data_IF_090228052522
#
_entry.id   IF_090228052522
#
_cell.length_a   1.000
_cell.length_b   1.000
_cell.length_c   1.000
_cell.angle_alpha   90.00
_cell.angle_beta   90.00
_cell.angle_gamma   90.00
#
_symmetry.space_group_name_H-M   'P 1'
#
loop_
_entity.id
_entity.type
_entity.pdbx_description
1 polymer ?
#
# COMPACT_ATOMS: atom_id res chain seq x y z
N UNK A 1 7.01 -6.99 11.11
CA UNK A 1 6.94 -6.04 10.14
C UNK A 1 7.63 -7.34 8.65
N UNK A 2 6.76 -7.34 7.76
CA UNK A 2 7.64 -7.85 6.37
C UNK A 2 7.74 -7.06 5.56
N UNK A 3 8.81 -7.03 4.30
CA UNK A 3 8.27 -6.60 3.07
C UNK A 3 7.95 -7.35 2.12
N UNK A 4 6.90 -6.71 1.26
CA UNK A 4 5.95 -6.63 0.40
C UNK A 4 6.98 -7.59 -0.56
N UNK A 5 7.74 -7.06 -0.95
CA UNK A 5 9.31 -7.25 -1.96
C UNK A 5 9.77 -8.77 -1.92
N UNK A 6 10.10 -8.86 -0.47
CA UNK A 6 10.60 -10.43 -0.49
C UNK A 6 9.39 -11.65 -0.23
N UNK A 7 7.96 -10.81 -0.18
CA UNK A 7 6.98 -11.80 -0.10
C UNK A 7 6.53 -12.31 -1.48
N UNK A 8 6.81 -13.33 -1.68
CA UNK A 8 6.43 -14.45 -2.70
C UNK A 8 4.97 -14.27 -3.35
N UNK A 9 4.81 -13.02 -4.17
CA UNK A 9 3.39 -12.33 -4.31
C UNK A 9 2.61 -11.93 -3.72
N UNK A 10 3.18 -10.58 -2.83
CA UNK A 10 2.39 -9.74 -2.13
C UNK A 10 0.88 -9.67 -3.21
N UNK A 11 -0.29 -9.97 -1.98
CA UNK A 11 -1.81 -9.83 -2.96
C UNK A 11 -2.78 -8.26 -2.91
N UNK A 12 -1.78 -7.61 -3.57
CA UNK A 12 -1.63 -6.17 -3.42
C UNK A 12 -3.57 -5.62 -4.08
N UNK A 13 -3.71 -6.59 -4.45
CA UNK A 13 -5.35 -6.01 -5.15
C UNK A 13 -6.60 -6.83 -4.25
N UNK A 14 -6.18 -7.60 -3.37
CA UNK A 14 -7.08 -7.90 -2.39
C UNK A 14 -7.92 -6.67 -1.63
N UNK A 15 -8.91 -6.74 -1.69
CA UNK A 15 -10.16 -5.75 -1.28
C UNK A 15 -10.45 -5.71 0.60
N UNK A 16 -9.47 -6.67 0.73
CA UNK A 16 -9.59 -6.99 2.47
C UNK A 16 -8.24 -6.52 3.25
N UNK A 17 -7.45 -6.00 2.07
CA UNK A 17 -6.01 -5.48 2.65
C UNK A 17 -6.48 -3.82 3.06
N UNK A 18 -5.64 -3.84 4.15
CA UNK A 18 -5.98 -2.10 4.54
C UNK A 18 -4.79 -1.47 4.20
N UNK A 19 -4.35 -0.60 3.60
CA UNK A 19 -3.27 0.32 3.35
C UNK A 19 -3.72 1.83 4.38
N UNK A 20 -2.38 1.47 4.83
CA UNK A 20 -2.14 3.04 5.21
C UNK A 20 -0.55 4.06 4.96
N UNK A 21 -0.19 5.12 5.51
CA UNK A 21 0.70 5.77 5.55
C UNK A 21 1.17 6.34 6.21
N UNK A 22 2.53 6.47 6.88
CA UNK A 22 2.84 7.31 7.91
C UNK A 22 4.03 8.19 7.73
N UNK A 23 3.91 9.32 8.02
CA UNK A 23 4.12 10.48 8.32
C UNK A 23 5.82 11.11 8.78
N UNK A 24 6.73 11.42 8.65
CA UNK A 24 7.87 11.46 9.57
C UNK A 24 7.58 11.84 11.14
N UNK A 25 6.61 12.40 11.33
CA UNK A 25 6.21 12.81 12.86
C UNK A 25 4.96 11.67 13.57
N UNK A 26 5.53 10.64 12.67
CA UNK A 26 4.41 9.48 13.47
C UNK A 26 2.64 9.39 12.86
N UNK A 27 2.40 10.27 12.55
CA UNK A 27 1.07 10.31 12.01
C UNK A 27 0.24 9.51 11.15
N UNK A 28 -0.64 8.55 11.64
CA UNK A 28 -1.23 7.70 10.40
C UNK A 28 -2.20 7.97 9.66
N UNK A 29 -2.46 7.55 8.72
CA UNK A 29 -3.15 7.99 7.42
C UNK A 29 -3.97 6.91 6.84
N UNK A 30 -5.57 6.40 6.93
CA UNK A 30 -5.93 4.81 5.87
C UNK A 30 -5.97 5.57 4.17
N UNK A 31 -5.56 4.64 3.51
CA UNK A 31 -5.35 4.91 2.22
C UNK A 31 -6.70 3.96 1.48
N UNK A 32 -7.87 4.75 0.81
CA UNK A 32 -9.19 3.73 0.79
C UNK A 32 -8.28 3.19 -0.93
N UNK A 33 -9.02 2.29 -1.09
CA UNK A 33 -8.42 1.22 -2.36
C UNK A 33 -9.47 0.54 -3.14
N UNK A 34 -10.90 0.33 -2.33
CA UNK A 34 -11.63 -0.59 -2.75
C UNK A 34 -12.89 0.07 -4.12
N UNK A 35 -12.64 1.55 -4.06
CA UNK A 35 -13.37 1.69 -5.55
C UNK A 35 -12.28 2.57 -6.57
N UNK A 36 -12.81 2.55 -7.52
CA UNK A 36 -12.57 3.03 -8.47
C UNK A 36 -12.47 4.73 -8.25
N UNK A 37 -13.32 5.24 -7.92
CA UNK A 37 -13.16 6.36 -7.33
C UNK A 37 -11.90 6.60 -6.37
N UNK A 38 -11.21 5.52 -5.33
CA UNK A 38 -10.45 5.71 -4.06
C UNK A 38 -8.95 6.20 -5.17
N UNK A 39 -8.82 6.08 -6.82
CA UNK A 39 -7.76 5.43 -7.22
C UNK A 39 -6.54 7.14 -7.39
N UNK A 40 -7.42 8.31 -7.59
CA UNK A 40 -7.16 9.26 -7.22
C UNK A 40 -5.81 9.80 -5.51
N UNK A 41 -6.63 9.06 -4.97
CA UNK A 41 -6.02 9.21 -3.15
C UNK A 41 -5.30 8.18 -3.08
N UNK A 42 -5.05 7.42 -3.83
CA UNK A 42 -3.56 5.76 -4.17
C UNK A 42 -2.74 6.48 -4.65
N UNK A 43 -2.79 7.16 -5.54
CA UNK A 43 -1.79 7.58 -6.51
C UNK A 43 -1.36 8.75 -5.80
N UNK A 44 -2.12 9.63 -5.20
CA UNK A 44 -1.61 10.65 -4.15
C UNK A 44 -0.61 10.14 -3.12
N UNK A 45 -1.13 8.74 -2.60
CA UNK A 45 -0.02 8.45 -1.52
C UNK A 45 0.64 7.64 -2.39
N UNK A 46 1.22 7.24 -3.20
CA UNK A 46 2.04 6.43 -4.34
C UNK A 46 3.08 7.74 -4.02
N UNK A 47 3.08 8.96 -5.11
CA UNK A 47 3.50 10.14 -5.08
C UNK A 47 4.14 9.91 -3.62
N UNK A 48 3.37 10.60 -2.48
CA UNK A 48 4.26 10.67 -1.47
C UNK A 48 5.10 9.72 -0.67
N UNK A 49 5.14 8.91 -0.86
CA UNK A 49 5.88 7.89 -0.82
C UNK A 49 7.38 7.65 -1.30
N UNK A 50 6.77 7.87 -3.06
CA UNK A 50 7.94 7.98 -3.84
C UNK A 50 9.11 8.99 -3.58
N UNK A 51 8.06 10.53 -3.27
CA UNK A 51 8.94 11.37 -2.88
C UNK A 51 9.43 11.38 -1.30
N UNK A 52 9.61 10.22 -0.47
CA UNK A 52 9.84 9.78 0.73
C UNK A 52 9.86 10.54 1.29
N UNK A 53 8.46 10.87 1.40
CA UNK A 53 7.18 12.27 2.49
C UNK A 53 6.62 11.16 3.66
N UNK A 54 6.21 10.07 3.00
CA UNK A 54 5.59 9.27 3.80
C UNK A 54 5.96 7.68 3.93
N UNK A 55 5.73 6.90 4.69
CA UNK A 55 6.14 5.35 4.11
C UNK A 55 5.13 4.42 4.55
N UNK A 56 4.48 3.59 2.84
CA UNK A 56 3.19 3.01 3.18
C UNK A 56 3.49 1.59 3.99
N UNK A 57 2.34 1.44 4.11
CA UNK A 57 1.91 -0.09 4.72
C UNK A 57 0.90 -0.79 4.37
N UNK A 58 1.03 -2.11 4.62
CA UNK A 58 -0.26 -2.59 4.54
C UNK A 58 -0.43 -3.84 5.51
N UNK A 59 -1.98 -3.80 6.24
CA UNK A 59 -2.42 -5.17 7.09
C UNK A 59 -2.65 -6.14 6.00
N UNK A 60 -2.79 -6.87 6.14
CA UNK A 60 -3.17 -8.11 4.94
C UNK A 60 -3.42 -9.30 6.15
N UNK A 61 -5.02 -9.49 6.26
CA UNK A 61 -5.46 -9.78 7.31
C UNK A 61 -5.55 -11.47 6.45
N UNK A 62 -4.37 -11.91 7.09
CA UNK A 62 -4.38 -13.67 6.86
C UNK A 62 -5.60 -14.75 7.26
N UNK A 63 -5.40 -16.23 7.48
CA UNK A 63 -6.24 -16.71 7.95
C UNK A 63 -6.16 -16.92 9.28
N UNK A 64 -5.58 -16.45 9.94
CA UNK A 64 -4.99 -16.92 11.31
C UNK A 64 -4.65 -15.34 12.45
N UNK A 65 -4.08 -14.87 11.27
CA UNK A 65 -3.49 -13.69 12.44
C UNK A 65 -3.56 -12.57 11.10
N UNK A 66 -3.57 -11.43 10.91
CA UNK A 66 -2.97 -9.77 10.47
C UNK A 66 -1.16 -9.99 10.06
N UNK A 67 -1.16 -9.90 9.45
CA UNK A 67 0.82 -9.54 9.31
C UNK A 67 0.54 -8.04 8.77
N UNK A 68 1.46 -7.43 9.33
CA UNK A 68 1.61 -5.70 9.10
C UNK A 68 3.11 -5.85 7.63
N UNK A 69 3.41 -5.28 6.47
CA UNK A 69 3.78 -5.37 5.71
C UNK A 69 4.35 -3.68 5.26
N UNK A 70 5.66 -3.55 5.11
CA UNK A 70 5.80 -2.53 4.12
C UNK A 70 6.04 -2.52 3.02
N UNK A 71 4.95 -1.59 2.64
CA UNK A 71 5.56 -1.41 0.64
C UNK A 71 6.29 -1.08 0.40
N UNK A 72 7.07 -1.73 0.22
CA UNK A 72 8.75 -1.12 -0.61
C UNK A 72 9.35 -1.79 -2.16
N UNK A 73 8.01 -2.28 -2.37
CA UNK A 73 8.07 -2.26 -3.86
C UNK A 73 6.99 -1.59 -4.87
N UNK A 74 7.15 0.19 -4.64
CA UNK A 74 6.32 0.85 -4.77
C UNK A 74 5.80 0.60 -6.37
N UNK A 75 6.70 -0.09 -7.34
CA UNK A 75 6.29 -0.45 -9.02
C UNK A 75 5.31 -1.67 -9.39
N UNK A 76 5.46 -2.52 -8.03
CA UNK A 76 4.53 -3.48 -8.12
C UNK A 76 3.50 -3.31 -7.48
N UNK A 77 3.19 -2.11 -6.52
CA UNK A 77 2.15 -1.48 -6.19
C UNK A 77 1.18 -0.82 -7.10
N UNK A 78 2.12 0.18 -7.66
CA UNK A 78 1.07 0.51 -8.67
C UNK A 78 0.40 0.18 -9.67
N UNK A 79 1.06 -0.80 -10.29
CA UNK A 79 0.83 -1.85 -11.42
C UNK A 79 -0.05 -2.42 -11.09
N UNK A 80 -0.48 -3.08 -9.95
CA UNK A 80 -1.38 -4.00 -9.27
C UNK A 80 -2.83 -3.42 -8.80
N UNK A 81 -2.32 -1.82 -8.80
CA UNK A 81 -3.58 -1.49 -8.68
C UNK A 81 -4.04 -0.11 -9.48
N UNK A 82 -3.24 -0.44 -10.90
CA UNK A 82 -3.70 0.62 -11.84
C UNK A 82 -3.62 1.66 -12.00
N UNK A 83 -2.67 1.87 -11.40
CA UNK A 83 -2.18 3.67 -11.22
C UNK A 83 -1.14 4.06 -12.15
N UNK A 84 -0.97 3.47 -13.54
CA UNK A 84 0.00 3.46 -14.24
C UNK A 84 -0.29 2.50 -15.70
N UNK A 85 -1.02 3.16 -16.81
CA UNK A 85 -1.30 2.56 -17.87
C UNK A 85 0.29 1.70 -18.49
N UNK A 86 0.54 0.26 -18.59
CA UNK A 86 2.14 0.05 -18.65
C UNK A 86 2.03 -1.05 -19.87
#
# INVERSE_FOLDING_TARGET
MRSAKESNNFPYSMSTICYFEVDKNGNVSQIPHKNKSDREKVLEAYQRAKDKITTLYAVWPGNWRSDLFIIDDLDAFAKELGLMDF
#
